data_IF_256590738639
#
_entry.id   IF_256590738639
#
_cell.length_a   1.000
_cell.length_b   1.000
_cell.length_c   1.000
_cell.angle_alpha   90.00
_cell.angle_beta   90.00
_cell.angle_gamma   90.00
#
_symmetry.space_group_name_H-M   'P 1'
#
loop_
_entity.id
_entity.type
_entity.pdbx_description
1 polymer ?
#
# COMPACT_ATOMS: atom_id res chain seq x y z
N UNK A 1 6.68 1.50 -3.48
CA UNK A 1 5.56 0.49 -4.13
C UNK A 1 6.07 -0.03 -5.35
N UNK A 2 6.29 -1.26 -5.55
CA UNK A 2 7.17 -2.37 -6.40
C UNK A 2 6.33 -3.87 -6.12
N UNK A 3 6.73 -4.76 -6.97
CA UNK A 3 6.04 -6.25 -7.15
C UNK A 3 7.71 -7.11 -6.74
N UNK A 4 8.62 -6.09 -6.60
CA UNK A 4 10.09 -6.63 -6.12
C UNK A 4 10.92 -7.47 -7.41
N UNK A 5 9.78 -7.48 -8.28
CA UNK A 5 10.63 -8.30 -9.68
C UNK A 5 11.21 -7.85 -10.40
N UNK A 6 11.81 -7.97 -11.86
CA UNK A 6 12.61 -7.85 -13.05
C UNK A 6 12.66 -5.96 -13.11
N UNK A 7 11.84 -5.06 -13.10
CA UNK A 7 12.25 -3.80 -13.15
C UNK A 7 13.40 -3.63 -12.06
N UNK A 8 12.58 -3.84 -10.61
CA UNK A 8 13.66 -3.59 -9.53
C UNK A 8 14.76 -4.03 -9.64
N UNK A 9 14.88 -5.06 -9.89
CA UNK A 9 16.34 -6.41 -9.87
C UNK A 9 17.09 -5.33 -11.11
N UNK A 10 16.84 -4.41 -11.70
CA UNK A 10 17.75 -3.94 -13.13
C UNK A 10 19.03 -3.28 -12.11
N UNK A 11 20.16 -3.46 -12.45
CA UNK A 11 21.54 -3.10 -11.85
C UNK A 11 21.52 -1.96 -11.65
N UNK A 12 20.90 -0.89 -12.54
CA UNK A 12 21.07 0.77 -11.97
C UNK A 12 19.82 0.79 -10.89
N UNK A 13 18.65 0.36 -10.91
CA UNK A 13 17.81 0.46 -9.75
C UNK A 13 18.34 0.11 -8.43
N UNK A 14 19.01 -1.10 -8.34
CA UNK A 14 19.56 -1.89 -6.88
C UNK A 14 20.58 -0.86 -6.73
N UNK A 15 21.66 -0.55 -7.73
CA UNK A 15 22.41 0.59 -7.23
C UNK A 15 21.93 1.79 -6.96
N UNK A 16 21.13 2.58 -7.08
CA UNK A 16 20.12 3.90 -7.06
C UNK A 16 19.70 3.01 -5.59
N UNK A 17 18.76 2.51 -5.20
CA UNK A 17 17.98 1.76 -3.64
C UNK A 17 19.22 1.84 -2.64
N UNK A 18 20.36 1.08 -3.06
CA UNK A 18 21.54 1.02 -2.16
C UNK A 18 22.01 1.93 -2.01
N UNK A 19 22.53 3.22 -2.40
CA UNK A 19 22.77 4.56 -2.80
C UNK A 19 22.08 5.45 -2.06
N UNK A 20 20.66 5.56 -2.10
CA UNK A 20 19.39 5.94 -1.14
C UNK A 20 19.43 5.81 0.21
N UNK A 21 19.71 4.16 0.39
CA UNK A 21 19.44 3.80 1.75
C UNK A 21 21.31 4.01 2.81
N UNK A 22 21.89 3.95 1.88
CA UNK A 22 23.12 4.59 2.55
C UNK A 22 23.34 6.33 2.92
N UNK A 23 22.61 7.20 1.60
CA UNK A 23 22.53 8.27 2.04
C UNK A 23 21.23 8.71 2.92
N UNK A 24 20.52 8.04 3.04
CA UNK A 24 19.07 8.26 4.13
C UNK A 24 18.79 7.08 5.14
N UNK A 25 19.80 7.00 6.42
CA UNK A 25 19.52 5.44 6.99
C UNK A 25 18.19 5.70 7.55
N UNK A 26 17.41 4.24 7.41
CA UNK A 26 16.07 4.33 8.25
C UNK A 26 14.97 5.31 7.44
N UNK A 27 15.33 5.72 6.35
CA UNK A 27 14.15 6.75 5.74
C UNK A 27 13.89 5.77 4.34
N UNK A 28 14.25 5.09 3.78
CA UNK A 28 13.58 4.71 2.55
C UNK A 28 13.32 3.42 3.58
N UNK A 29 11.55 3.21 3.16
CA UNK A 29 11.27 1.59 2.36
C UNK A 29 10.46 1.38 1.77
N UNK A 30 10.24 0.10 1.00
CA UNK A 30 9.80 -0.23 0.26
C UNK A 30 8.41 -1.50 0.35
N UNK A 31 7.24 -0.73 -0.03
CA UNK A 31 6.52 -1.39 0.23
C UNK A 31 6.32 -2.79 -1.40
N UNK A 32 5.98 -3.80 -0.72
CA UNK A 32 6.11 -4.76 -2.18
C UNK A 32 4.47 -5.84 -2.15
N UNK A 33 4.14 -5.66 -3.43
CA UNK A 33 3.03 -6.32 -3.47
C UNK A 33 2.63 -7.71 -3.28
N UNK A 34 2.80 -8.62 -2.60
CA UNK A 34 2.44 -9.68 -2.30
C UNK A 34 1.00 -9.78 -1.89
N UNK A 35 -0.05 -10.38 -2.95
CA UNK A 35 -0.96 -10.70 -2.92
C UNK A 35 -1.79 -11.77 -1.99
N UNK A 36 -0.92 -12.73 -1.78
CA UNK A 36 -1.07 -13.81 -1.05
C UNK A 36 0.32 -14.28 -0.82
N UNK A 37 0.40 -15.07 0.34
CA UNK A 37 1.66 -15.57 1.05
C UNK A 37 2.06 -17.32 0.19
N UNK A 38 0.53 -17.57 -0.19
CA UNK A 38 0.94 -19.31 -0.99
C UNK A 38 0.91 -18.71 -2.52
N UNK A 39 1.50 -19.67 -3.15
CA UNK A 39 2.30 -19.70 -4.23
C UNK A 39 0.94 -19.74 -5.54
N UNK A 40 0.35 -20.95 -5.26
CA UNK A 40 -1.34 -20.92 -6.17
C UNK A 40 -2.10 -19.82 -6.01
N UNK A 41 -2.30 -19.25 -5.18
CA UNK A 41 -3.07 -17.55 -5.00
C UNK A 41 -2.39 -16.77 -5.29
N UNK A 42 -1.10 -16.47 -5.41
CA UNK A 42 -0.63 -15.52 -5.56
C UNK A 42 -0.46 -15.10 -6.79
N UNK A 43 0.55 -16.73 -7.68
CA UNK A 43 0.36 -16.63 -8.87
C UNK A 43 -0.79 -16.87 -9.84
N UNK A 44 -1.67 -17.29 -9.13
CA UNK A 44 -3.35 -16.86 -9.77
C UNK A 44 -3.72 -15.39 -10.56
N UNK A 45 -3.07 -14.50 -9.17
CA UNK A 45 -3.49 -13.19 -9.55
C UNK A 45 -2.38 -12.19 -10.39
N UNK A 46 -0.89 -12.91 -10.63
CA UNK A 46 0.37 -12.01 -10.78
C UNK A 46 0.82 -13.02 -11.94
N UNK A 47 0.59 -14.47 -12.40
CA UNK A 47 1.39 -15.38 -13.13
C UNK A 47 2.12 -15.95 -12.35
N UNK A 48 2.25 -17.19 -13.23
CA UNK A 48 3.13 -18.27 -12.90
C UNK A 48 4.31 -18.03 -12.44
N UNK A 49 4.99 -18.15 -11.35
CA UNK A 49 6.28 -18.04 -10.79
C UNK A 49 6.67 -16.83 -10.54
N UNK A 50 5.68 -15.91 -10.18
CA UNK A 50 5.59 -14.30 -9.84
C UNK A 50 6.08 -14.13 -8.58
N UNK A 51 5.52 -15.45 -7.58
CA UNK A 51 5.70 -16.01 -5.81
C UNK A 51 7.24 -15.78 -5.96
N UNK A 52 7.64 -16.66 -6.91
CA UNK A 52 9.35 -16.61 -6.63
C UNK A 52 10.29 -15.77 -6.52
N UNK A 53 10.05 -14.91 -7.83
CA UNK A 53 10.55 -13.76 -8.44
C UNK A 53 10.17 -13.18 -7.24
N UNK A 54 9.21 -12.45 -6.68
CA UNK A 54 8.97 -11.33 -5.60
C UNK A 54 9.49 -11.73 -4.71
N UNK A 55 9.77 -13.52 -4.18
CA UNK A 55 10.86 -13.44 -2.89
C UNK A 55 12.27 -13.13 -3.41
N UNK A 56 12.60 -13.77 -4.70
CA UNK A 56 13.94 -13.35 -5.05
C UNK A 56 14.24 -11.36 -4.59
N UNK A 57 13.44 -10.85 -5.01
CA UNK A 57 13.74 -9.52 -5.09
C UNK A 57 13.56 -8.91 -3.67
N UNK A 58 12.50 -9.35 -2.84
CA UNK A 58 12.58 -9.29 -1.14
C UNK A 58 13.74 -9.94 -0.64
N UNK A 59 14.70 -10.68 -0.89
CA UNK A 59 15.57 -11.26 -0.21
C UNK A 59 16.91 -10.27 -0.64
N UNK A 60 17.09 -9.88 -1.89
CA UNK A 60 17.92 -9.00 -2.09
C UNK A 60 17.75 -7.71 -1.30
N UNK A 61 16.49 -7.05 -0.94
CA UNK A 61 16.40 -6.17 0.44
C UNK A 61 16.63 -6.21 1.72
N UNK A 62 16.69 -7.60 2.15
CA UNK A 62 16.85 -7.71 3.02
C UNK A 62 18.68 -7.48 3.18
N UNK A 63 18.96 -8.16 2.33
CA UNK A 63 20.55 -8.60 2.40
C UNK A 63 21.19 -7.42 1.63
N UNK A 64 20.63 -6.14 2.45
CA UNK A 64 20.88 -4.30 1.60
C UNK A 64 20.07 -3.93 2.70
N UNK A 65 19.97 -4.62 3.67
CA UNK A 65 19.24 -3.91 4.94
C UNK A 65 18.35 -2.60 4.28
N UNK A 66 17.54 -2.88 3.26
CA UNK A 66 16.43 -2.09 3.01
C UNK A 66 14.92 -2.29 3.60
N UNK A 67 14.92 -1.34 4.36
CA UNK A 67 13.00 -1.57 5.36
C UNK A 67 12.21 -2.11 4.18
N UNK A 68 11.34 -3.17 4.75
CA UNK A 68 10.22 -3.77 3.58
C UNK A 68 8.34 -3.28 4.79
N UNK A 69 8.38 -3.39 3.73
CA UNK A 69 6.58 -3.24 4.04
C UNK A 69 5.69 -4.38 3.22
N UNK A 70 4.53 -4.67 3.45
CA UNK A 70 3.91 -5.75 2.49
C UNK A 70 2.49 -5.10 1.63
N UNK A 71 1.95 -5.09 0.95
CA UNK A 71 0.98 -5.12 0.61
C UNK A 71 0.08 -6.30 -0.03
N UNK A 72 -0.68 -7.26 0.80
CA UNK A 72 -1.41 -8.17 0.44
C UNK A 72 -2.65 -7.64 0.00
N UNK A 73 -3.64 -9.14 0.25
CA UNK A 73 -4.93 -8.36 -0.43
C UNK A 73 -5.54 -9.97 1.07
N UNK A 74 -6.65 -9.46 1.56
CA UNK A 74 -7.66 -10.14 2.27
C UNK A 74 -9.01 -10.69 1.54
N UNK A 75 -8.99 -11.19 0.54
CA UNK A 75 -9.89 -11.52 -0.72
C UNK A 75 -10.31 -13.03 -0.48
N UNK A 76 -9.32 -13.90 0.09
CA UNK A 76 -9.19 -15.43 -0.62
C UNK A 76 -10.15 -16.16 0.20
N UNK A 77 -11.19 -15.88 1.32
CA UNK A 77 -12.21 -16.25 2.06
C UNK A 77 -11.11 -16.23 3.28
N UNK A 78 -9.58 -15.95 4.05
CA UNK A 78 -9.59 -15.99 5.19
C UNK A 78 -10.19 -15.01 6.25
N UNK A 79 -10.05 -15.11 7.26
CA UNK A 79 -9.37 -14.24 8.10
C UNK A 79 -8.67 -13.24 8.48
N UNK A 80 -8.75 -12.17 9.24
CA UNK A 80 -7.81 -11.54 9.12
C UNK A 80 -7.03 -11.95 9.86
N UNK A 81 -7.26 -12.18 10.95
CA UNK A 81 -6.53 -13.47 11.68
C UNK A 81 -5.45 -14.50 10.75
N UNK A 82 -6.30 -15.31 10.72
CA UNK A 82 -5.89 -16.44 9.90
C UNK A 82 -4.20 -15.79 8.39
N UNK A 83 -5.14 -14.89 7.86
CA UNK A 83 -3.77 -13.96 6.44
C UNK A 83 -2.81 -13.55 7.03
N UNK A 84 -2.99 -12.78 8.58
CA UNK A 84 -1.53 -12.16 9.32
C UNK A 84 -0.72 -13.77 10.15
N UNK A 85 -1.58 -14.76 10.06
CA UNK A 85 -0.59 -15.95 10.59
C UNK A 85 0.05 -16.19 9.78
N UNK A 86 -0.32 -16.50 8.28
CA UNK A 86 0.00 -16.83 7.14
C UNK A 86 0.99 -15.89 6.46
N UNK A 87 0.88 -14.66 6.64
CA UNK A 87 1.92 -13.84 6.44
C UNK A 87 3.03 -13.98 7.53
N UNK A 88 2.91 -14.01 8.38
CA UNK A 88 3.92 -14.16 9.54
C UNK A 88 4.99 -15.48 9.41
N UNK A 89 3.95 -16.59 9.11
CA UNK A 89 4.86 -17.68 8.62
C UNK A 89 5.45 -17.50 7.43
N UNK A 90 5.05 -17.32 6.23
CA UNK A 90 5.87 -16.57 5.33
C UNK A 90 6.97 -16.21 5.50
N UNK A 91 7.20 -15.04 6.25
CA UNK A 91 8.46 -14.05 7.14
C UNK A 91 8.95 -14.66 7.50
N UNK A 92 8.50 -15.80 8.26
CA UNK A 92 9.82 -16.12 9.08
C UNK A 92 10.50 -17.15 8.34
N UNK A 93 9.51 -17.67 7.58
CA UNK A 93 10.33 -19.55 6.71
C UNK A 93 11.73 -18.22 5.76
N UNK A 94 11.58 -16.73 4.95
CA UNK A 94 12.09 -16.30 4.77
C UNK A 94 13.32 -15.08 5.28
N UNK A 95 13.06 -15.13 6.42
CA UNK A 95 14.04 -14.44 7.29
C UNK A 95 13.77 -12.96 7.15
N UNK A 96 12.89 -12.15 6.94
CA UNK A 96 12.24 -11.18 6.85
C UNK A 96 11.67 -10.25 8.04
N UNK A 97 12.16 -9.26 8.37
CA UNK A 97 12.16 -8.66 9.60
C UNK A 97 10.60 -7.78 9.45
N UNK A 98 9.51 -8.17 9.27
CA UNK A 98 8.29 -7.43 8.85
C UNK A 98 7.23 -8.42 10.32
N UNK A 99 6.85 -7.26 10.98
CA UNK A 99 5.69 -7.77 11.48
C UNK A 99 4.44 -7.84 10.83
N UNK A 100 3.44 -8.80 10.91
CA UNK A 100 2.43 -8.99 10.12
C UNK A 100 1.44 -8.20 10.88
N UNK A 101 1.53 -7.97 12.35
CA UNK A 101 0.58 -7.68 13.37
C UNK A 101 0.68 -5.68 13.44
N UNK A 102 1.61 -5.60 12.72
CA UNK A 102 1.46 -3.67 12.61
C UNK A 102 0.94 -3.45 11.04
N UNK A 103 -0.19 -2.90 10.83
CA UNK A 103 -0.73 -2.40 10.04
C UNK A 103 0.12 -1.64 8.78
N UNK A 104 1.01 -0.81 9.51
CA UNK A 104 1.92 -0.11 8.69
C UNK A 104 2.79 -0.95 8.15
N UNK A 105 3.30 -2.37 8.60
CA UNK A 105 4.10 -2.97 8.03
C UNK A 105 3.77 -4.30 6.77
N UNK A 106 2.41 -4.98 7.58
CA UNK A 106 1.89 -5.70 6.55
C UNK A 106 0.53 -5.14 6.38
N UNK A 107 -0.12 -4.15 5.20
CA UNK A 107 -1.40 -3.93 5.29
C UNK A 107 -1.93 -5.15 4.03
N UNK A 108 -3.33 -5.34 4.35
CA UNK A 108 -4.09 -6.03 3.86
C UNK A 108 -4.76 -5.45 3.06
N UNK A 109 -5.50 -5.11 1.83
CA UNK A 109 -6.22 -4.91 0.58
C UNK A 109 -7.65 -5.54 0.79
N UNK A 110 -8.87 -5.25 1.12
CA UNK A 110 -10.09 -5.85 0.89
C UNK A 110 -10.54 -5.87 -0.52
N UNK A 111 -11.64 -6.67 -0.89
CA UNK A 111 -12.33 -6.35 -1.88
C UNK A 111 -12.26 -4.56 -2.59
N UNK A 112 -11.97 -4.31 -3.55
CA UNK A 112 -11.81 -2.74 -3.75
C UNK A 112 -13.08 -2.83 -5.02
N UNK A 113 -14.35 -3.36 -4.56
CA UNK A 113 -15.87 -3.05 -5.18
C UNK A 113 -16.95 -2.00 -5.08
N UNK A 114 -16.48 -1.20 -6.09
CA UNK A 114 -17.37 0.38 -5.85
C UNK A 114 -18.88 0.49 -6.01
N UNK A 115 -19.03 -1.40 -6.42
CA UNK A 115 -20.97 -1.53 -6.34
C UNK A 115 -21.11 -1.69 -5.07
N UNK A 116 -20.57 -2.34 -4.37
CA UNK A 116 -21.20 -2.95 -2.96
C UNK A 116 -21.11 -1.78 -2.09
N UNK A 117 -22.61 -1.40 -1.59
CA UNK A 117 -22.73 -0.88 -0.52
C UNK A 117 -22.36 -0.42 0.76
N UNK A 118 -21.70 1.09 1.23
CA UNK A 118 -21.06 0.91 2.67
C UNK A 118 -22.16 2.05 3.25
N UNK A 119 -21.68 1.53 4.68
CA UNK A 119 -21.92 2.73 5.97
C UNK A 119 -21.58 4.37 5.28
N UNK A 120 -22.73 4.68 5.41
CA UNK A 120 -22.77 6.22 5.51
C UNK A 120 -21.17 6.95 6.68
N UNK A 121 -19.93 6.97 6.03
CA UNK A 121 -19.10 7.77 7.24
C UNK A 121 -19.29 9.28 7.85
N UNK A 122 -19.34 9.24 8.98
CA UNK A 122 -19.18 10.62 9.49
C UNK A 122 -18.23 10.86 10.56
N UNK A 123 -18.12 11.99 10.84
CA UNK A 123 -17.48 12.40 12.03
C UNK A 123 -17.06 11.50 13.45
N UNK A 124 -18.61 11.31 13.34
CA UNK A 124 -18.56 10.41 14.95
C UNK A 124 -18.25 9.08 14.64
N UNK A 125 -17.64 8.58 13.18
CA UNK A 125 -17.20 7.43 13.32
C UNK A 125 -15.63 7.26 13.88
N UNK A 126 -15.10 8.63 14.08
CA UNK A 126 -14.09 8.58 14.29
C UNK A 126 -13.40 7.97 16.08
N UNK A 127 -14.80 8.43 16.62
CA UNK A 127 -15.14 8.15 18.23
C UNK A 127 -15.76 6.73 18.30
N UNK A 128 -16.22 6.34 17.51
CA UNK A 128 -17.03 5.09 17.70
C UNK A 128 -16.24 3.92 17.43
N UNK A 129 -15.06 4.20 16.32
CA UNK A 129 -14.22 3.03 15.75
C UNK A 129 -12.42 3.31 16.56
N UNK A 130 -12.75 4.13 17.64
CA UNK A 130 -11.40 4.55 18.50
C UNK A 130 -10.57 4.85 17.69
N UNK A 131 -10.54 5.36 16.60
CA UNK A 131 -9.34 6.03 15.36
C UNK A 131 -9.46 7.21 15.28
N UNK A 132 -7.70 7.94 15.34
CA UNK A 132 -7.76 9.51 14.35
C UNK A 132 -8.21 9.22 12.99
N UNK A 133 -8.04 10.73 12.92
CA UNK A 133 -8.48 11.34 11.18
C UNK A 133 -7.27 11.25 10.80
N UNK A 134 -6.18 11.34 11.60
CA UNK A 134 -4.76 11.45 11.22
C UNK A 134 -3.97 10.65 10.58
N UNK A 135 -4.92 9.22 11.32
CA UNK A 135 -4.41 7.47 10.80
C UNK A 135 -4.48 7.72 9.24
N UNK A 136 -5.88 8.23 8.63
CA UNK A 136 -5.80 7.83 7.02
C UNK A 136 -4.53 8.91 6.15
N UNK A 137 -4.24 8.10 5.07
CA UNK A 137 -3.80 9.03 4.24
C UNK A 137 -3.54 10.40 3.54
N UNK A 138 -4.49 10.52 3.25
CA UNK A 138 -5.44 11.68 3.08
C UNK A 138 -5.17 12.79 3.95
N UNK A 139 -5.19 12.65 5.28
CA UNK A 139 -4.92 14.01 6.17
C UNK A 139 -3.49 14.46 6.12
N UNK A 140 -2.43 14.02 5.81
CA UNK A 140 -1.27 13.96 5.73
C UNK A 140 -0.41 13.86 4.29
N UNK A 141 -0.64 13.53 2.92
CA UNK A 141 -0.36 12.93 1.96
C UNK A 141 -0.77 13.66 0.97
N UNK A 142 -0.48 13.92 -0.54
CA UNK A 142 -1.32 14.19 -1.79
C UNK A 142 -0.24 13.48 -2.73
N UNK A 143 -0.85 12.63 -3.52
CA UNK A 143 -0.49 12.04 -4.97
C UNK A 143 -0.39 12.94 -6.16
N UNK A 144 1.20 13.13 -6.58
CA UNK A 144 1.15 13.88 -7.63
C UNK A 144 1.21 12.81 -8.80
N UNK A 145 0.14 13.11 -10.16
CA UNK A 145 0.14 12.04 -11.36
C UNK A 145 0.70 13.39 -12.27
N UNK A 146 1.13 13.23 -13.21
CA UNK A 146 1.24 13.38 -14.64
C UNK A 146 0.73 12.68 -15.94
N UNK A 147 -0.71 12.67 -15.92
CA UNK A 147 -1.76 12.29 -16.69
C UNK A 147 -0.90 12.10 -18.48
N UNK A 148 -0.91 11.49 -19.46
CA UNK A 148 -0.89 11.48 -20.96
C UNK A 148 -1.52 12.21 -21.44
N UNK A 149 -0.26 13.32 -21.88
CA UNK A 149 -1.01 14.74 -22.49
C UNK A 149 -1.30 15.35 -22.31
N UNK A 150 -1.39 15.67 -20.67
CA UNK A 150 -1.64 16.57 -19.74
C UNK A 150 -0.91 17.59 -19.66
N UNK A 151 -0.79 19.14 -19.69
CA UNK A 151 0.05 20.57 -19.93
C UNK A 151 0.86 20.24 -18.09
N UNK A 152 0.01 20.08 -17.49
CA UNK A 152 0.49 20.17 -15.92
C UNK A 152 0.12 19.07 -15.27
N UNK A 153 1.26 18.65 -14.14
CA UNK A 153 0.38 17.73 -13.18
C UNK A 153 -0.59 17.92 -12.56
N UNK A 154 -1.18 16.74 -11.97
CA UNK A 154 -2.28 17.18 -11.00
C UNK A 154 -2.40 16.56 -9.93
N UNK A 155 -2.61 17.49 -8.28
CA UNK A 155 -2.30 16.97 -7.26
C UNK A 155 -4.04 16.24 -6.46
N UNK A 156 -3.74 14.78 -6.03
CA UNK A 156 -4.94 13.99 -5.70
C UNK A 156 -4.75 14.06 -4.33
N UNK A 157 -5.50 13.30 -3.77
CA UNK A 157 -6.47 12.95 -2.22
C UNK A 157 -5.39 12.38 -1.94
N UNK A 158 -5.16 11.34 -2.62
CA UNK A 158 -4.67 9.72 -2.27
C UNK A 158 -4.50 8.67 -3.54
N UNK A 159 -3.68 7.70 -3.13
CA UNK A 159 -3.98 6.90 -4.24
C UNK A 159 -4.70 5.73 -4.64
N UNK A 160 -5.67 5.27 -4.08
CA UNK A 160 -6.47 4.71 -3.89
C UNK A 160 -7.74 5.35 -5.41
N UNK A 161 -7.88 6.57 -5.66
CA UNK A 161 -8.85 7.09 -6.20
C UNK A 161 -8.04 7.89 -7.72
N UNK A 162 -7.01 7.52 -7.76
CA UNK A 162 -5.87 7.99 -9.30
C UNK A 162 -6.95 8.91 -10.92
N UNK A 163 -7.96 8.14 -10.79
CA UNK A 163 -8.97 8.22 -11.55
C UNK A 163 -9.93 8.81 -11.57
N UNK A 164 -10.55 9.17 -10.32
CA UNK A 164 -11.52 9.90 -9.98
C UNK A 164 -11.52 11.56 -10.06
N UNK A 165 -12.31 12.10 -10.92
CA UNK A 165 -11.93 13.65 -10.76
C UNK A 165 -12.29 14.39 -9.63
N UNK A 166 -13.64 13.90 -8.93
CA UNK A 166 -13.73 14.79 -7.63
C UNK A 166 -12.58 14.47 -6.39
N UNK A 167 -11.89 13.65 -6.44
CA UNK A 167 -10.42 13.69 -6.07
C UNK A 167 -9.38 14.56 -6.29
N UNK A 168 -9.02 14.49 -7.80
CA UNK A 168 -8.56 15.67 -8.29
C UNK A 168 -8.60 17.38 -7.29
N UNK A 169 -7.17 17.36 -6.63
CA UNK A 169 -7.97 18.76 -5.46
C UNK A 169 -6.60 20.28 -6.21
N UNK A 170 -6.26 20.09 -7.01
CA UNK A 170 -5.55 21.10 -8.14
C UNK A 170 -3.75 20.65 -8.72
N UNK A 171 -3.44 22.07 -9.25
CA UNK A 171 -2.39 21.71 -9.63
C UNK A 171 -0.76 21.87 -8.91
N UNK A 172 -1.23 22.90 -7.52
CA UNK A 172 -0.10 22.86 -6.95
C UNK A 172 -0.66 22.21 -5.67
N UNK A 173 0.19 22.22 -4.51
CA UNK A 173 0.01 21.51 -3.39
C UNK A 173 -0.63 22.42 -2.56
N UNK A 174 -0.59 24.03 -2.85
CA UNK A 174 -1.19 25.24 -1.61
C UNK A 174 -2.78 25.26 -2.71
N UNK A 175 -3.10 24.95 -3.80
CA UNK A 175 -4.39 24.33 -3.91
C UNK A 175 -5.30 23.33 -3.46
N UNK A 176 -4.18 22.34 -3.21
CA UNK A 176 -4.69 21.06 -2.45
C UNK A 176 -4.45 21.20 -0.87
N UNK A 177 -3.78 21.82 -0.52
CA UNK A 177 -4.37 22.03 1.00
C UNK A 177 -5.72 22.79 1.50
N UNK A 178 -6.41 21.32 1.70
CA UNK A 178 -7.96 21.39 1.81
C UNK A 178 -8.11 20.27 1.86
N UNK A 179 -9.46 20.12 3.19
CA UNK A 179 -10.56 18.84 3.63
C UNK A 179 -10.45 18.08 2.45
N UNK A 180 -10.90 16.60 2.70
CA UNK A 180 -11.06 15.84 2.01
C UNK A 180 -12.05 15.26 2.50
N UNK A 181 -13.17 15.06 1.39
CA UNK A 181 -14.12 14.24 1.69
C UNK A 181 -14.17 12.39 1.80
N UNK A 182 -14.53 11.93 2.66
CA UNK A 182 -14.55 10.52 2.82
C UNK A 182 -15.60 10.08 2.20
N UNK A 183 -15.91 10.68 0.97
CA UNK A 183 -17.64 9.78 0.59
C UNK A 183 -17.64 8.82 -0.77
N UNK A 184 -15.98 8.15 -0.69
CA UNK A 184 -16.35 6.66 -1.68
C UNK A 184 -15.96 5.90 -1.01
N UNK A 185 -16.83 4.86 -1.66
CA UNK A 185 -16.95 3.57 -0.97
C UNK A 185 -15.54 2.53 -0.47
N UNK A 186 -14.79 3.22 -1.08
CA UNK A 186 -12.82 2.77 -1.01
C UNK A 186 -12.70 3.26 0.99
N UNK A 187 -12.85 4.71 0.88
CA UNK A 187 -12.78 5.24 1.72
C UNK A 187 -13.46 4.81 3.21
N UNK A 188 -14.41 4.52 3.19
CA UNK A 188 -15.23 3.46 4.21
C UNK A 188 -14.51 2.52 4.04
N UNK A 189 -14.19 1.16 3.03
CA UNK A 189 -13.99 -0.12 3.25
C UNK A 189 -12.82 0.37 3.99
N UNK A 190 -11.41 0.92 3.36
CA UNK A 190 -9.87 0.38 3.80
C UNK A 190 -9.73 1.59 4.72
N UNK A 191 -9.98 2.62 4.67
CA UNK A 191 -9.21 3.55 5.47
C UNK A 191 -9.84 3.66 6.99
N UNK A 192 -11.47 3.62 6.92
CA UNK A 192 -12.32 3.69 7.78
C UNK A 192 -12.34 2.39 8.74
N UNK A 193 -13.52 1.59 8.08
CA UNK A 193 -13.32 0.41 8.29
C UNK A 193 -12.75 -0.68 8.52
N UNK A 194 -11.93 -0.68 7.44
CA UNK A 194 -10.53 -1.65 7.33
C UNK A 194 -9.38 -1.36 8.12
N UNK A 195 -9.43 -0.51 8.88
CA UNK A 195 -8.16 -0.08 9.86
C UNK A 195 -6.53 -0.31 9.26
N UNK A 196 -6.43 0.43 7.50
CA UNK A 196 -5.63 0.06 6.98
C UNK A 196 -4.79 1.31 6.15
N UNK A 197 -3.85 2.01 5.97
CA UNK A 197 -3.26 3.11 5.95
C UNK A 197 -2.21 2.95 4.74
N UNK A 198 -2.50 3.44 3.50
CA UNK A 198 -1.55 3.13 2.29
C UNK A 198 0.15 4.73 2.60
N UNK A 199 0.08 5.07 4.10
CA UNK A 199 0.95 6.37 4.44
C UNK A 199 1.66 5.96 5.62
N UNK A 200 1.67 4.45 6.48
CA UNK A 200 1.76 3.93 7.49
C UNK A 200 3.51 3.88 7.50
#
# INVERSE_FOLDING_TARGET
LTNAMRPMMRKSVQAGLARLNEAYPGKLTLRISVDHYRTDLHDAERGAGALEKTVTGMKWLRDNNIRMAVAGRSVFGATDEDSRAGYGAFYAEHSFDIDPQDPGMTVLFPEMDETVEVPEITTACWGILDKSPDAVMCSSSRMVVKRKGAATPAVLACTLLPYSEEFELGHSLEEAEKDVALNHPHCAKFCVLGGASCSA
#
